data_IF_086589161283
#
_entry.id   IF_086589161283
#
_cell.length_a   1.000
_cell.length_b   1.000
_cell.length_c   1.000
_cell.angle_alpha   90.00
_cell.angle_beta   90.00
_cell.angle_gamma   90.00
#
_symmetry.space_group_name_H-M   'P 1'
#
loop_
_entity.id
_entity.type
_entity.pdbx_description
1 polymer ?
#
# COMPACT_ATOMS: atom_id res chain seq x y z
N UNK A 1 -23.58 -0.97 33.18
CA UNK A 1 -24.42 -0.29 31.64
C UNK A 1 -24.96 1.16 32.21
N UNK A 2 -24.14 2.07 31.63
CA UNK A 2 -24.66 3.69 31.55
C UNK A 2 -24.84 4.18 30.30
N UNK A 3 -25.99 4.27 29.95
CA UNK A 3 -25.94 5.25 28.49
C UNK A 3 -26.63 6.68 28.81
N UNK A 4 -25.20 7.35 27.93
CA UNK A 4 -25.07 8.67 28.12
C UNK A 4 -26.52 9.22 27.06
N UNK A 5 -27.39 10.29 26.75
CA UNK A 5 -27.87 10.73 26.00
C UNK A 5 -26.96 12.23 25.63
N UNK A 6 -26.50 12.09 24.25
CA UNK A 6 -26.40 13.57 24.17
C UNK A 6 -27.51 14.02 22.67
N UNK A 7 -27.78 14.92 23.19
CA UNK A 7 -29.13 15.49 22.53
C UNK A 7 -28.32 16.29 21.10
N UNK A 8 -28.68 14.80 19.78
CA UNK A 8 -28.18 14.48 18.61
C UNK A 8 -27.73 13.34 18.46
N UNK A 9 -28.59 12.31 18.16
CA UNK A 9 -28.83 10.89 17.40
C UNK A 9 -27.09 10.52 17.13
N UNK A 10 -26.35 10.11 18.36
CA UNK A 10 -25.19 9.20 18.58
C UNK A 10 -25.24 8.58 19.98
N UNK A 11 -25.56 6.81 19.65
CA UNK A 11 -25.92 6.03 20.59
C UNK A 11 -23.94 5.81 20.98
N UNK A 12 -23.85 5.51 21.93
CA UNK A 12 -22.29 4.76 22.10
C UNK A 12 -22.62 3.73 23.13
N UNK A 13 -22.30 2.59 22.69
CA UNK A 13 -21.73 1.44 24.22
C UNK A 13 -20.37 1.21 24.10
N UNK A 14 -20.27 1.69 25.54
CA UNK A 14 -19.11 1.24 26.25
C UNK A 14 -19.00 0.27 27.08
N UNK A 15 -17.78 -0.54 27.34
CA UNK A 15 -18.01 -1.39 27.94
C UNK A 15 -17.20 -1.22 29.04
N UNK A 16 -17.29 -1.76 30.00
CA UNK A 16 -17.37 -1.30 31.65
C UNK A 16 -15.77 -0.88 32.30
N UNK A 17 -14.67 -1.05 31.48
CA UNK A 17 -13.43 -1.05 32.18
C UNK A 17 -12.55 0.22 32.11
N UNK A 18 -13.16 0.77 30.40
CA UNK A 18 -12.95 1.81 30.12
C UNK A 18 -13.84 3.10 30.45
N UNK A 19 -14.55 2.47 30.41
CA UNK A 19 -15.51 4.17 30.97
C UNK A 19 -15.11 5.10 32.02
N UNK A 20 -14.27 4.20 33.21
CA UNK A 20 -14.31 4.84 34.34
C UNK A 20 -13.31 5.93 34.36
N UNK A 21 -12.00 5.73 33.60
CA UNK A 21 -10.90 6.41 33.84
C UNK A 21 -10.72 7.96 32.87
N UNK A 22 -11.89 7.68 31.71
CA UNK A 22 -12.39 8.66 30.54
C UNK A 22 -13.26 9.96 31.31
N UNK A 23 -14.12 8.73 32.08
CA UNK A 23 -15.35 9.45 32.95
C UNK A 23 -14.54 10.99 33.71
N UNK A 24 -13.73 10.07 34.91
CA UNK A 24 -13.44 10.66 35.94
C UNK A 24 -12.22 12.26 35.08
N UNK A 25 -11.67 11.85 33.94
CA UNK A 25 -11.12 12.79 33.26
C UNK A 25 -12.06 14.19 32.77
N UNK A 26 -13.09 13.49 32.28
CA UNK A 26 -13.99 14.54 31.53
C UNK A 26 -14.67 15.47 32.21
N UNK A 27 -14.91 14.61 33.39
CA UNK A 27 -15.62 15.44 35.23
C UNK A 27 -14.80 16.20 35.47
N UNK A 28 -13.60 16.27 35.44
CA UNK A 28 -12.18 16.99 36.01
C UNK A 28 -11.97 17.87 35.41
N UNK A 29 -12.35 17.91 34.57
CA UNK A 29 -12.50 19.27 32.99
C UNK A 29 -13.52 20.20 33.02
N UNK A 30 -14.69 19.64 32.92
CA UNK A 30 -15.81 20.14 33.44
C UNK A 30 -15.97 21.29 34.37
N UNK A 31 -15.40 20.49 35.77
CA UNK A 31 -15.35 21.45 36.63
C UNK A 31 -14.56 22.70 36.85
N UNK A 32 -13.94 22.83 36.21
CA UNK A 32 -12.82 23.90 35.65
C UNK A 32 -13.30 24.83 34.78
N UNK A 33 -14.25 24.94 33.86
CA UNK A 33 -15.01 25.77 32.59
C UNK A 33 -15.93 26.20 33.44
N UNK A 34 -16.33 27.40 33.48
CA UNK A 34 -17.35 28.23 33.77
C UNK A 34 -18.10 28.56 32.24
N UNK A 35 -19.43 28.91 32.19
CA UNK A 35 -20.88 28.92 31.21
C UNK A 35 -20.13 29.55 30.04
N UNK A 36 -18.99 29.97 29.73
CA UNK A 36 -19.01 30.38 28.41
C UNK A 36 -18.17 30.06 27.48
N UNK A 37 -17.55 28.81 27.56
CA UNK A 37 -16.71 27.84 26.62
C UNK A 37 -17.45 26.50 26.04
N UNK A 38 -18.56 26.19 26.14
CA UNK A 38 -18.72 24.64 25.18
C UNK A 38 -18.06 24.64 23.91
N UNK A 39 -17.73 25.85 23.12
CA UNK A 39 -16.93 25.37 21.83
C UNK A 39 -15.37 25.38 21.79
N UNK A 40 -15.06 25.73 23.02
CA UNK A 40 -13.24 25.34 23.28
C UNK A 40 -13.28 23.66 23.78
N UNK A 41 -14.10 23.51 24.52
CA UNK A 41 -13.95 21.96 25.24
C UNK A 41 -14.59 21.52 24.12
N UNK A 42 -15.37 21.31 22.96
CA UNK A 42 -15.64 20.22 22.00
C UNK A 42 -14.69 20.02 21.02
N UNK A 43 -13.78 21.26 20.83
CA UNK A 43 -12.54 21.21 20.09
C UNK A 43 -10.83 20.28 20.83
N UNK A 44 -10.93 20.79 22.06
CA UNK A 44 -10.34 19.89 22.88
C UNK A 44 -10.42 18.25 22.73
N UNK A 45 -11.84 18.20 22.97
CA UNK A 45 -12.37 16.80 23.70
C UNK A 45 -12.48 16.22 21.61
N UNK A 46 -12.84 16.91 20.88
CA UNK A 46 -12.06 15.83 19.19
C UNK A 46 -10.85 15.84 19.52
N UNK A 47 -9.60 17.09 19.55
CA UNK A 47 -8.53 16.25 19.10
C UNK A 47 -7.74 15.49 20.26
N UNK A 48 -8.24 15.37 21.55
CA UNK A 48 -7.98 14.25 22.52
C UNK A 48 -9.00 12.85 21.83
N UNK A 49 -10.02 12.92 21.42
CA UNK A 49 -10.61 11.88 20.43
C UNK A 49 -10.05 11.33 19.12
N UNK A 50 -9.58 12.03 18.62
CA UNK A 50 -8.45 11.88 17.84
C UNK A 50 -7.11 11.18 17.85
N UNK A 51 -6.43 12.37 18.80
CA UNK A 51 -5.31 11.75 19.15
C UNK A 51 -5.57 10.15 19.83
N UNK A 52 -6.11 9.88 20.85
CA UNK A 52 -6.63 8.15 20.99
C UNK A 52 -6.83 7.98 20.04
N UNK A 53 -7.94 7.71 19.54
CA UNK A 53 -7.88 7.34 18.31
C UNK A 53 -6.63 6.63 17.09
N UNK A 54 -5.93 7.86 16.67
CA UNK A 54 -4.57 7.28 16.52
C UNK A 54 -3.80 6.91 17.13
N UNK A 55 -3.55 6.98 18.24
CA UNK A 55 -2.31 6.23 18.89
C UNK A 55 -2.72 4.63 18.72
N UNK A 56 -4.28 4.16 18.82
CA UNK A 56 -4.35 2.82 18.65
C UNK A 56 -4.46 2.48 17.15
N UNK A 57 -4.13 3.34 15.76
CA UNK A 57 -4.08 2.97 14.79
C UNK A 57 -2.57 2.16 14.65
N UNK A 58 -3.00 1.03 13.92
CA UNK A 58 -1.97 -0.20 13.37
C UNK A 58 -0.77 0.84 12.48
N UNK A 59 -0.13 1.12 13.08
CA UNK A 59 1.07 1.87 11.71
C UNK A 59 2.19 0.19 10.89
N UNK A 60 2.11 0.47 10.08
CA UNK A 60 2.50 -0.54 9.68
C UNK A 60 4.21 -1.10 9.26
N UNK A 61 4.84 -1.93 9.66
CA UNK A 61 6.38 -2.22 9.93
C UNK A 61 7.58 -2.04 8.77
N UNK A 62 5.88 -2.38 7.48
CA UNK A 62 7.21 -2.62 6.15
C UNK A 62 5.92 -2.16 5.47
N UNK A 63 6.47 -1.62 3.93
CA UNK A 63 5.59 -0.99 2.95
C UNK A 63 6.11 -1.26 1.50
N UNK A 64 5.08 -2.04 0.62
CA UNK A 64 5.38 -2.77 -0.07
C UNK A 64 5.13 -1.49 -1.47
N UNK A 65 4.86 -1.39 -2.49
CA UNK A 65 4.42 0.23 -2.81
C UNK A 65 4.63 -0.71 -4.48
N UNK A 66 3.89 -1.07 -5.54
CA UNK A 66 3.87 -1.33 -7.00
C UNK A 66 3.44 -0.66 -7.86
N UNK A 67 3.89 -0.16 -8.73
CA UNK A 67 3.74 0.34 -9.88
C UNK A 67 4.11 0.69 -11.20
N UNK A 68 3.62 0.53 -12.38
CA UNK A 68 4.15 0.89 -13.54
C UNK A 68 5.04 1.87 -13.48
N UNK A 69 5.00 2.92 -13.22
CA UNK A 69 5.61 3.78 -12.71
C UNK A 69 6.80 4.30 -12.03
N UNK A 70 7.10 3.25 -11.32
CA UNK A 70 8.16 2.80 -10.39
C UNK A 70 9.55 3.05 -11.46
N UNK A 71 10.19 4.37 -11.26
CA UNK A 71 11.46 4.09 -12.33
C UNK A 71 10.95 3.90 -13.34
N UNK A 72 10.24 4.33 -13.94
CA UNK A 72 9.53 4.57 -15.18
C UNK A 72 8.45 5.66 -15.63
N UNK A 73 9.14 7.19 -15.68
CA UNK A 73 8.42 8.26 -16.27
C UNK A 73 7.54 8.55 -17.55
N UNK A 74 6.42 7.86 -17.45
CA UNK A 74 5.32 7.54 -18.24
C UNK A 74 4.16 8.62 -17.96
N UNK A 75 3.75 8.85 -16.69
CA UNK A 75 2.58 9.49 -16.43
C UNK A 75 2.48 10.20 -15.31
N UNK A 76 0.82 10.18 -14.30
CA UNK A 76 1.12 11.10 -13.42
C UNK A 76 0.95 10.59 -11.80
N UNK A 77 0.98 9.18 -12.58
CA UNK A 77 1.10 8.10 -10.88
C UNK A 77 2.70 8.11 -10.52
N UNK A 78 3.63 8.50 -12.04
CA UNK A 78 5.09 8.53 -11.25
C UNK A 78 5.58 9.30 -9.97
N UNK A 79 4.68 10.97 -10.66
CA UNK A 79 4.85 12.15 -9.92
C UNK A 79 3.72 11.91 -8.34
N UNK A 80 2.64 11.55 -8.36
CA UNK A 80 2.13 10.75 -7.19
C UNK A 80 3.39 10.31 -6.08
N UNK A 81 3.62 8.94 -6.97
CA UNK A 81 4.87 8.38 -5.47
C UNK A 81 5.64 8.88 -5.61
N UNK A 82 6.68 10.07 -6.44
CA UNK A 82 8.02 10.82 -6.57
C UNK A 82 7.79 11.51 -5.19
N UNK A 83 7.01 12.17 -5.43
CA UNK A 83 6.48 13.58 -4.56
C UNK A 83 6.37 13.09 -2.99
N UNK A 84 6.12 11.68 -2.59
CA UNK A 84 5.20 11.29 -1.36
C UNK A 84 6.63 10.79 -0.89
N UNK A 85 7.25 10.24 -1.99
CA UNK A 85 8.43 9.24 -1.38
C UNK A 85 9.48 9.64 -0.19
N UNK A 86 9.97 11.02 -0.48
CA UNK A 86 10.35 11.29 1.00
C UNK A 86 9.95 11.32 2.12
N UNK A 87 8.75 11.72 2.61
CA UNK A 87 8.22 11.78 3.24
C UNK A 87 7.87 10.50 3.97
N UNK A 88 7.37 9.58 3.49
CA UNK A 88 7.57 8.05 3.53
C UNK A 88 8.93 7.11 4.14
N UNK A 89 9.81 7.59 3.35
CA UNK A 89 11.81 7.44 3.46
C UNK A 89 11.96 8.24 4.81
N UNK A 90 11.22 8.93 5.41
CA UNK A 90 11.78 10.26 6.59
C UNK A 90 11.16 9.00 7.37
N UNK A 91 10.01 8.92 7.61
CA UNK A 91 8.62 8.01 8.22
C UNK A 91 9.25 6.43 8.65
N UNK A 92 9.50 5.56 7.36
CA UNK A 92 10.27 4.47 7.80
C UNK A 92 11.13 4.02 7.23
N UNK A 93 11.87 4.45 6.79
CA UNK A 93 13.21 4.70 6.42
C UNK A 93 13.31 3.34 5.00
N UNK A 94 14.21 2.62 5.28
CA UNK A 94 14.78 0.94 4.31
C UNK A 94 13.57 0.27 4.56
N UNK A 95 12.97 0.53 5.24
CA UNK A 95 11.03 -0.23 5.33
C UNK A 95 10.03 -0.13 4.24
N UNK A 96 10.32 0.65 3.37
CA UNK A 96 9.73 1.60 2.44
C UNK A 96 10.55 0.46 0.79
N UNK A 97 9.10 0.01 0.54
CA UNK A 97 9.96 -0.34 -0.90
C UNK A 97 8.99 -0.18 -2.25
N UNK A 98 9.56 0.25 -3.37
CA UNK A 98 8.57 0.17 -4.45
C UNK A 98 9.25 -0.44 -5.28
N UNK A 99 8.36 -1.28 -5.89
CA UNK A 99 8.22 -2.24 -7.51
C UNK A 99 8.11 -1.93 -8.47
N UNK A 100 8.89 -1.81 -9.69
CA UNK A 100 8.58 -1.66 -10.49
C UNK A 100 9.21 -2.74 -11.73
N UNK A 101 8.80 -2.15 -12.76
CA UNK A 101 8.86 -3.10 -14.07
C UNK A 101 10.48 -3.04 -14.59
N UNK A 102 11.00 -4.03 -15.05
CA UNK A 102 12.46 -3.71 -15.34
C UNK A 102 12.25 -3.49 -16.93
N UNK A 103 11.91 -2.45 -17.26
CA UNK A 103 11.83 -2.74 -18.55
C UNK A 103 13.38 -1.17 -19.26
N UNK A 104 14.36 -1.89 -18.89
CA UNK A 104 15.34 -0.92 -19.13
C UNK A 104 16.44 -1.84 -18.94
N UNK A 105 16.51 -2.96 -19.34
CA UNK A 105 17.18 -4.30 -19.66
C UNK A 105 18.01 -4.00 -20.16
N UNK A 106 19.40 -3.98 -19.70
CA UNK A 106 21.01 -3.76 -20.38
C UNK A 106 20.73 -2.15 -21.49
N UNK A 107 20.17 -1.51 -20.33
CA UNK A 107 20.08 -0.25 -20.42
C UNK A 107 20.60 0.68 -19.08
N UNK A 108 21.21 1.77 -19.03
CA UNK A 108 21.21 2.87 -18.43
C UNK A 108 19.85 3.30 -17.93
N UNK A 109 19.40 3.52 -16.60
CA UNK A 109 17.75 3.96 -16.66
C UNK A 109 18.54 5.34 -15.77
N UNK A 110 18.42 6.33 -15.93
CA UNK A 110 18.62 7.68 -15.19
C UNK A 110 18.05 7.90 -13.86
N UNK A 111 16.87 6.96 -13.56
CA UNK A 111 16.24 7.56 -12.31
C UNK A 111 16.18 5.71 -11.23
N UNK A 112 17.43 5.29 -11.16
CA UNK A 112 17.46 4.06 -11.23
C UNK A 112 18.70 4.01 -10.45
N UNK A 113 19.67 4.23 -9.25
CA UNK A 113 20.69 3.99 -8.83
C UNK A 113 21.04 2.67 -8.45
N UNK A 114 21.50 1.37 -8.74
CA UNK A 114 21.91 0.30 -8.45
C UNK A 114 22.62 -0.66 -7.49
N UNK A 115 22.32 -0.82 -6.78
CA UNK A 115 23.24 -1.53 -5.39
C UNK A 115 23.61 -3.33 -5.50
N UNK A 116 24.52 -3.34 -5.45
CA UNK A 116 25.06 -5.11 -5.47
C UNK A 116 24.66 -5.35 -3.95
N UNK A 117 24.88 -4.52 -2.97
CA UNK A 117 24.86 -4.84 -1.38
C UNK A 117 23.31 -4.97 -0.65
N UNK A 118 22.45 -3.82 -2.01
CA UNK A 118 20.86 -4.07 -0.95
C UNK A 118 20.30 -4.88 -1.20
N UNK A 119 19.74 -5.87 0.20
CA UNK A 119 19.10 -6.72 -0.18
C UNK A 119 19.87 -8.18 -0.50
N UNK A 120 21.34 -8.16 -0.84
CA UNK A 120 21.94 -9.15 -1.63
C UNK A 120 22.00 -10.77 -1.77
N UNK A 121 21.71 -10.87 -0.10
CA UNK A 121 21.05 -12.03 0.32
C UNK A 121 20.16 -12.50 0.22
N UNK A 122 18.62 -12.13 -0.08
CA UNK A 122 17.71 -12.15 -0.72
C UNK A 122 17.73 -11.90 -2.43
N UNK A 123 18.20 -11.16 -2.65
CA UNK A 123 18.53 -11.28 -4.34
C UNK A 123 18.83 -12.49 -5.11
N UNK A 124 19.92 -13.43 -4.21
CA UNK A 124 20.27 -14.58 -4.42
C UNK A 124 19.20 -15.66 -4.47
N UNK A 125 18.42 -15.92 -3.34
CA UNK A 125 17.40 -16.54 -2.98
C UNK A 125 16.72 -16.31 -3.89
N UNK A 126 15.97 -14.93 -3.97
CA UNK A 126 14.67 -15.07 -5.26
C UNK A 126 15.40 -15.72 -6.39
N UNK A 127 16.51 -14.94 -7.37
CA UNK A 127 16.52 -15.94 -7.91
C UNK A 127 16.85 -17.48 -8.30
N UNK A 128 17.58 -18.03 -7.44
CA UNK A 128 18.12 -19.49 -7.17
C UNK A 128 16.57 -20.30 -6.49
N UNK A 129 15.92 -19.93 -6.03
CA UNK A 129 14.76 -20.66 -5.61
C UNK A 129 13.17 -20.47 -5.87
N UNK A 130 13.08 -18.99 -5.96
CA UNK A 130 11.69 -18.35 -6.62
C UNK A 130 11.46 -17.90 -8.31
N UNK A 131 12.87 -18.23 -9.07
CA UNK A 131 12.72 -17.80 -10.18
C UNK A 131 12.57 -16.51 -10.48
N UNK A 132 13.10 -15.64 -9.45
CA UNK A 132 12.65 -14.27 -9.83
C UNK A 132 14.05 -13.49 -10.29
N UNK A 133 13.71 -12.96 -11.31
CA UNK A 133 15.49 -12.49 -11.47
C UNK A 133 14.78 -10.60 -10.79
N UNK A 134 15.79 -10.21 -10.29
CA UNK A 134 15.20 -8.50 -10.10
C UNK A 134 16.52 -7.91 -9.49
N UNK A 135 16.25 -6.85 -9.51
CA UNK A 135 17.40 -5.88 -9.37
C UNK A 135 16.87 -4.53 -8.34
N UNK A 136 17.95 -4.09 -7.37
CA UNK A 136 17.75 -3.80 -5.86
C UNK A 136 18.51 -2.42 -5.99
N UNK A 137 18.25 -1.18 -5.47
CA UNK A 137 19.25 -0.01 -5.84
C UNK A 137 18.21 1.22 -4.58
N UNK A 138 18.46 2.17 -5.45
CA UNK A 138 18.03 3.33 -4.92
C UNK A 138 16.87 4.36 -6.22
N UNK A 139 15.90 4.93 -5.70
CA UNK A 139 15.35 5.27 -6.75
C UNK A 139 15.94 6.85 -6.62
N UNK A 140 16.41 7.77 -7.91
CA UNK A 140 17.24 8.64 -7.87
C UNK A 140 16.31 10.03 -7.67
N UNK A 141 15.05 10.16 -6.88
CA UNK A 141 14.38 11.07 -6.69
C UNK A 141 14.77 11.59 -4.69
N UNK A 142 14.48 12.67 -4.40
CA UNK A 142 14.66 13.41 -3.35
C UNK A 142 13.91 12.37 -2.00
N UNK A 143 14.66 11.58 -1.26
CA UNK A 143 14.50 10.78 -0.04
C UNK A 143 15.26 9.41 -0.48
N UNK A 144 15.27 8.93 -1.48
CA UNK A 144 16.02 8.03 -1.91
C UNK A 144 15.64 7.02 -1.41
N UNK A 145 14.03 6.36 -1.92
CA UNK A 145 13.86 5.32 -1.32
C UNK A 145 14.16 3.47 -2.38
N UNK A 146 14.47 2.47 -1.24
CA UNK A 146 14.37 0.97 -2.07
C UNK A 146 13.73 1.16 -2.88
N UNK A 147 14.10 0.66 -4.13
CA UNK A 147 13.31 -0.16 -5.62
C UNK A 147 14.12 -1.49 -5.93
N UNK A 148 13.13 -2.34 -6.00
CA UNK A 148 13.07 -3.41 -6.51
C UNK A 148 12.32 -3.09 -7.98
N UNK A 149 13.36 -3.90 -9.35
CA UNK A 149 12.62 -3.61 -10.32
C UNK A 149 12.91 -4.96 -10.77
N UNK A 150 11.53 -5.77 -11.50
CA UNK A 150 11.25 -7.28 -11.63
C UNK A 150 11.76 -7.33 -12.70
N UNK A 151 12.20 -8.28 -13.73
CA UNK A 151 12.08 -9.02 -15.34
C UNK A 151 10.82 -9.85 -15.24
N UNK A 152 9.92 -9.10 -15.56
CA UNK A 152 8.12 -9.95 -15.40
C UNK A 152 8.25 -10.99 -16.91
N UNK A 153 9.17 -10.73 -17.84
CA UNK A 153 9.54 -11.04 -18.91
C UNK A 153 9.75 -13.13 -18.87
N UNK A 154 9.97 -13.32 -18.02
CA UNK A 154 9.52 -15.03 -17.65
C UNK A 154 8.24 -15.55 -17.41
N UNK A 155 7.30 -14.61 -17.09
CA UNK A 155 6.56 -14.93 -16.79
C UNK A 155 5.24 -15.44 -18.00
N UNK A 156 5.98 -15.16 -19.10
CA UNK A 156 4.70 -14.97 -20.37
C UNK A 156 4.67 -16.17 -20.75
N UNK A 157 5.96 -17.31 -20.40
CA UNK A 157 5.65 -18.86 -20.47
C UNK A 157 4.48 -19.43 -19.85
N UNK A 158 4.23 -18.96 -18.32
CA UNK A 158 2.91 -19.48 -18.03
C UNK A 158 1.91 -18.52 -17.63
N UNK A 159 1.67 -17.64 -18.75
CA UNK A 159 0.25 -16.79 -19.04
C UNK A 159 -0.85 -17.02 -18.76
N UNK A 160 -1.31 -18.41 -19.78
CA UNK A 160 -2.17 -19.04 -19.74
C UNK A 160 -2.95 -19.59 -18.10
N UNK A 161 -1.73 -20.33 -17.59
CA UNK A 161 -2.05 -21.18 -16.75
C UNK A 161 -2.19 -19.86 -15.48
N UNK A 162 -1.39 -18.70 -15.14
CA UNK A 162 -2.01 -17.40 -14.37
C UNK A 162 -3.43 -16.87 -14.82
N UNK A 163 -3.30 -16.77 -16.01
CA UNK A 163 -5.22 -16.39 -16.11
C UNK A 163 -6.08 -17.09 -15.99
N UNK A 164 -5.38 -18.69 -16.26
CA UNK A 164 -6.80 -19.69 -15.89
C UNK A 164 -7.21 -19.57 -13.79
N UNK A 165 -5.77 -19.36 -13.79
CA UNK A 165 -5.94 -19.60 -11.80
C UNK A 165 -6.63 -18.50 -11.78
N UNK A 166 -6.49 -17.15 -11.86
CA UNK A 166 -7.20 -15.82 -11.82
C UNK A 166 -8.53 -16.15 -12.56
N UNK A 167 -9.32 -16.58 -13.35
CA UNK A 167 -10.44 -16.98 -13.59
C UNK A 167 -11.11 -17.95 -12.62
N UNK A 168 -10.65 -18.79 -12.24
CA UNK A 168 -10.56 -19.79 -11.30
C UNK A 168 -10.86 -19.69 -9.61
N UNK A 169 -10.28 -18.57 -9.58
CA UNK A 169 -10.42 -18.11 -8.42
C UNK A 169 -11.29 -16.36 -8.09
N UNK A 170 -11.08 -16.17 -9.09
CA UNK A 170 -11.42 -14.77 -8.90
C UNK A 170 -12.87 -13.98 -9.78
N UNK A 171 -12.88 -15.28 -10.84
CA UNK A 171 -13.75 -14.60 -12.03
C UNK A 171 -13.04 -13.69 -13.40
N UNK A 172 -12.26 -13.71 -13.34
CA UNK A 172 -11.44 -12.41 -13.76
C UNK A 172 -10.78 -13.46 -15.17
N UNK A 173 -11.87 -12.51 -16.27
CA UNK A 173 -11.51 -12.91 -17.61
C UNK A 173 -10.44 -12.41 -18.39
N UNK A 174 -9.08 -12.71 -18.01
CA UNK A 174 -7.98 -11.92 -18.95
C UNK A 174 -7.84 -13.06 -20.19
N UNK A 175 -8.03 -14.01 -20.54
CA UNK A 175 -7.81 -14.63 -22.13
C UNK A 175 -8.02 -14.03 -23.17
N UNK A 176 -9.63 -12.77 -23.27
CA UNK A 176 -10.08 -12.14 -23.93
C UNK A 176 -9.56 -10.68 -23.89
N UNK A 177 -8.78 -10.82 -23.26
CA UNK A 177 -8.25 -9.09 -23.07
C UNK A 177 -7.14 -8.15 -23.88
N UNK A 178 -6.95 -7.43 -24.19
CA UNK A 178 -6.63 -7.01 -25.62
C UNK A 178 -5.84 -5.82 -25.41
N UNK A 179 -5.13 -5.32 -25.94
CA UNK A 179 -3.65 -4.54 -26.54
C UNK A 179 -2.77 -4.40 -24.62
N UNK A 180 -2.57 -3.64 -24.51
CA UNK A 180 -0.92 -3.88 -23.36
C UNK A 180 -1.41 -4.44 -22.04
N UNK A 181 -2.63 -5.31 -21.93
CA UNK A 181 -2.92 -6.01 -20.72
C UNK A 181 -2.09 -7.10 -20.16
N UNK A 182 -1.38 -7.47 -21.37
CA UNK A 182 -0.20 -8.93 -20.94
C UNK A 182 0.38 -8.21 -20.45
N UNK A 183 0.96 -7.38 -20.54
CA UNK A 183 2.82 -7.07 -19.94
C UNK A 183 2.57 -6.48 -18.33
N UNK A 184 1.59 -5.63 -18.63
CA UNK A 184 0.47 -5.08 -16.92
C UNK A 184 0.35 -6.30 -16.03
N UNK A 185 -0.67 -7.27 -16.74
CA UNK A 185 -0.74 -8.32 -15.51
C UNK A 185 0.31 -9.56 -15.49
N UNK A 186 1.29 -9.67 -16.61
CA UNK A 186 2.64 -9.99 -15.72
C UNK A 186 3.42 -9.65 -15.01
N UNK A 187 3.67 -8.28 -15.00
CA UNK A 187 4.38 -7.59 -14.38
C UNK A 187 4.02 -7.42 -12.75
N UNK A 188 2.38 -7.32 -12.94
CA UNK A 188 1.59 -7.12 -11.74
C UNK A 188 1.67 -8.74 -10.84
N UNK A 189 1.75 -9.87 -11.56
CA UNK A 189 1.87 -11.19 -11.01
C UNK A 189 2.82 -11.21 -10.83
N UNK A 190 4.46 -11.07 -11.35
CA UNK A 190 5.45 -10.58 -11.27
C UNK A 190 6.08 -9.93 -9.35
N UNK A 191 5.19 -8.64 -9.48
CA UNK A 191 5.12 -7.87 -8.26
C UNK A 191 4.87 -8.60 -7.17
N UNK A 192 3.98 -9.32 -7.21
CA UNK A 192 2.98 -10.14 -6.30
C UNK A 192 3.98 -11.12 -5.63
N UNK A 193 4.60 -11.84 -6.62
CA UNK A 193 5.93 -12.76 -6.37
C UNK A 193 6.92 -12.37 -5.43
N UNK A 194 7.39 -11.09 -6.11
CA UNK A 194 8.64 -10.31 -5.40
C UNK A 194 8.20 -10.26 -3.92
N UNK A 195 6.35 -9.47 -3.78
CA UNK A 195 6.14 -9.33 -1.89
C UNK A 195 6.38 -10.54 -1.69
N UNK A 196 5.70 -11.73 -1.66
CA UNK A 196 5.59 -13.46 -1.03
C UNK A 196 7.38 -13.73 -1.25
N UNK A 197 8.20 -13.67 -2.03
CA UNK A 197 9.84 -14.02 -1.55
C UNK A 197 10.12 -12.98 -0.21
N UNK A 198 9.98 -11.87 -0.74
CA UNK A 198 10.76 -11.07 0.23
C UNK A 198 10.44 -11.16 1.76
N UNK A 199 8.81 -11.33 1.79
CA UNK A 199 7.97 -11.55 3.11
C UNK A 199 8.47 -12.89 3.82
N UNK A 200 8.27 -13.93 2.85
CA UNK A 200 8.89 -15.32 3.55
C UNK A 200 10.40 -15.70 3.72
N UNK A 201 11.31 -14.76 3.19
CA UNK A 201 12.79 -15.10 3.14
C UNK A 201 13.17 -14.17 4.80
N UNK A 202 12.44 -12.68 4.74
CA UNK A 202 13.28 -11.40 5.61
C UNK A 202 12.14 -11.27 6.73
N UNK A 203 10.71 -11.56 6.60
CA UNK A 203 10.14 -11.14 7.83
C UNK A 203 9.10 -12.51 7.97
N UNK A 204 8.85 -12.22 9.45
CA UNK A 204 8.07 -12.93 10.34
C UNK A 204 6.63 -12.60 10.30
N UNK A 205 5.73 -13.66 10.98
CA UNK A 205 4.27 -13.19 10.89
C UNK A 205 3.80 -12.32 12.46
N UNK A 206 4.55 -11.87 12.89
CA UNK A 206 4.63 -10.44 13.52
C UNK A 206 5.05 -9.15 13.14
N UNK A 207 5.28 -9.21 11.88
CA UNK A 207 5.59 -8.24 11.55
C UNK A 207 4.21 -7.47 10.08
N UNK A 208 4.06 -6.48 10.61
CA UNK A 208 3.09 -5.29 10.16
C UNK A 208 3.04 -5.16 8.87
N UNK A 209 3.04 -5.77 7.70
CA UNK A 209 3.01 -5.83 6.01
C UNK A 209 1.75 -5.01 5.35
N UNK A 210 1.97 -3.73 4.55
CA UNK A 210 1.27 -3.25 3.72
C UNK A 210 1.60 -3.58 2.73
N UNK A 211 1.16 -3.97 1.46
CA UNK A 211 1.29 -4.01 -0.18
C UNK A 211 0.45 -3.29 -0.65
N UNK A 212 0.48 -2.18 -1.27
CA UNK A 212 -0.33 -1.41 -2.06
C UNK A 212 0.04 -1.09 -3.17
N UNK A 213 -1.23 -2.02 -4.26
CA UNK A 213 -1.38 -2.09 -5.73
C UNK A 213 -1.64 -0.46 -6.26
N UNK A 214 -1.02 -0.09 -7.17
CA UNK A 214 -1.71 1.70 -7.67
C UNK A 214 -1.80 1.13 -9.45
N UNK A 215 -3.11 1.52 -9.57
CA UNK A 215 -3.85 1.35 -10.80
C UNK A 215 -4.37 -0.12 -11.13
N UNK A 216 -5.12 -0.54 -12.24
CA UNK A 216 -4.88 -1.62 -13.13
C UNK A 216 -4.27 -2.45 -13.23
N UNK A 217 -2.75 -1.97 -13.64
CA UNK A 217 -1.46 -2.30 -14.38
C UNK A 217 -1.19 -3.38 -13.13
N UNK A 218 -1.41 -2.90 -11.78
CA UNK A 218 -1.29 -3.82 -10.63
C UNK A 218 -1.84 -4.34 -9.54
N UNK A 219 -3.51 -4.91 -10.05
CA UNK A 219 -4.55 -5.18 -9.57
C UNK A 219 -4.16 -6.25 -9.01
N UNK A 220 -3.90 -7.38 -10.37
CA UNK A 220 -3.03 -8.77 -10.34
C UNK A 220 -2.42 -9.59 -9.12
N UNK A 221 -1.68 -8.86 -8.94
CA UNK A 221 -0.66 -8.75 -7.48
C UNK A 221 -1.04 -8.95 -6.51
N UNK A 222 -2.31 -7.77 -6.43
CA UNK A 222 -2.49 -7.65 -4.97
C UNK A 222 -3.80 -8.87 -4.57
N UNK A 223 -4.38 -9.30 -5.95
CA UNK A 223 -4.78 -11.05 -5.66
C UNK A 223 -4.14 -12.01 -5.22
N UNK A 224 -3.10 -11.97 -5.83
CA UNK A 224 -1.93 -13.01 -5.60
C UNK A 224 -1.97 -12.75 -4.05
N UNK A 225 -1.51 -11.53 -3.84
CA UNK A 225 -0.84 -11.48 -2.54
C UNK A 225 -1.90 -11.79 -1.50
N UNK A 226 -2.79 -11.54 -1.23
CA UNK A 226 -4.35 -12.01 -0.82
C UNK A 226 -4.04 -13.43 -0.45
N UNK A 227 -3.87 -14.15 -1.34
CA UNK A 227 -4.23 -15.92 -0.97
C UNK A 227 -2.98 -16.16 -0.86
N UNK A 228 -1.09 -15.47 -1.69
CA UNK A 228 -0.03 -16.86 -1.22
C UNK A 228 0.51 -15.81 0.35
N UNK A 229 -0.10 -14.78 0.62
CA UNK A 229 0.49 -14.51 1.63
C UNK A 229 -0.71 -13.51 2.57
N UNK A 230 -1.51 -14.00 3.37
CA UNK A 230 -2.67 -13.60 3.73
C UNK A 230 -2.41 -12.52 4.78
N UNK A 231 -0.91 -12.71 5.60
CA UNK A 231 -0.63 -11.94 6.27
C UNK A 231 -0.36 -10.67 5.99
N UNK A 232 -0.20 -10.10 4.84
CA UNK A 232 0.08 -8.93 4.41
C UNK A 232 -1.35 -8.15 3.73
N UNK A 233 -1.42 -7.31 4.22
CA UNK A 233 -2.36 -6.30 4.40
C UNK A 233 -2.12 -5.81 2.96
N UNK A 234 -3.34 -6.03 1.81
CA UNK A 234 -3.16 -5.33 0.59
C UNK A 234 -4.64 -3.86 0.61
N UNK A 235 -3.50 -2.93 -0.03
CA UNK A 235 -4.13 -1.92 -0.53
C UNK A 235 -4.36 -1.73 -1.99
N UNK A 236 -5.58 -1.31 -3.00
CA UNK A 236 -5.68 -1.30 -4.15
C UNK A 236 -5.97 0.50 -3.93
N UNK A 237 -5.35 0.83 -4.93
CA UNK A 237 -5.23 2.30 -5.64
C UNK A 237 -5.88 3.05 -6.82
N UNK A 238 -6.71 3.08 -7.32
CA UNK A 238 -6.85 3.85 -8.41
C UNK A 238 -6.70 5.54 -8.51
N UNK A 239 -5.76 5.83 -9.46
CA UNK A 239 -5.77 6.81 -9.55
C UNK A 239 -6.68 8.00 -10.54
N UNK A 240 -7.34 7.22 -12.00
CA UNK A 240 -8.32 7.44 -12.78
C UNK A 240 -9.17 6.16 -13.35
N UNK A 241 -10.44 6.58 -13.29
CA UNK A 241 -11.69 5.32 -13.81
C UNK A 241 -11.94 5.93 -15.33
N UNK A 242 -12.01 4.87 -15.78
CA UNK A 242 -12.76 4.76 -17.39
C UNK A 242 -14.35 5.76 -17.16
N UNK A 243 -14.79 5.15 -16.11
CA UNK A 243 -16.19 5.83 -15.35
C UNK A 243 -15.78 6.98 -14.91
N UNK A 244 -14.77 7.70 -14.14
CA UNK A 244 -15.21 8.71 -13.72
C UNK A 244 -14.48 9.88 -14.74
N UNK A 245 -13.48 9.16 -15.58
CA UNK A 245 -12.71 10.31 -16.50
C UNK A 245 -14.53 10.43 -17.76
N UNK A 246 -15.33 9.18 -17.93
CA UNK A 246 -16.00 9.81 -18.42
C UNK A 246 -17.04 10.76 -17.65
N UNK A 247 -17.61 10.74 -16.84
CA UNK A 247 -18.11 11.46 -15.83
C UNK A 247 -17.83 12.96 -16.10
N UNK A 248 -16.21 13.43 -15.65
CA UNK A 248 -15.93 14.25 -15.68
C UNK A 248 -15.74 15.12 -17.44
N UNK A 249 -15.50 14.27 -18.06
CA UNK A 249 -15.60 14.50 -19.53
C UNK A 249 -16.54 14.96 -20.00
N UNK A 250 -17.78 14.64 -19.87
CA UNK A 250 -18.88 15.21 -20.07
C UNK A 250 -19.71 16.09 -19.20
N UNK A 251 -19.26 16.41 -18.12
CA UNK A 251 -19.84 17.56 -17.55
C UNK A 251 -20.71 16.83 -16.51
N UNK A 252 -20.91 15.75 -16.56
CA UNK A 252 -21.79 14.65 -16.06
C UNK A 252 -21.91 14.93 -14.15
N UNK A 253 -22.84 15.33 -13.51
CA UNK A 253 -22.71 15.37 -12.48
C UNK A 253 -23.06 13.62 -11.49
#
# INVERSE_FOLDING_TARGET
>A
NAVLHLQGDVLFSLSTNFSFFLLTHIFRIKYYFSKNNVYFCTRILKRVLIYYMVKDLLTPDYIFESSWEVCNKVGGIYTVLSTRANTLQEKFRDRIFFIGPDVWQGKENPLFIESDNLCAAWKKHALEKDELSVRVGRWNIPGEPIVILVDFQPFFEKKNDIYTEMWNRYQVDSLHAYGDYDEASMFSYAAGKVVESFYRYNLTETDKVVYQAHEWMTGMGALYVQEAVPEVATIFTTHATSIGRSIAGNNKP
#
